data_IF_371366284173
#
_entry.id   IF_371366284173
#
_cell.length_a   1.000
_cell.length_b   1.000
_cell.length_c   1.000
_cell.angle_alpha   90.00
_cell.angle_beta   90.00
_cell.angle_gamma   90.00
#
_symmetry.space_group_name_H-M   'P 1'
#
loop_
_entity.id
_entity.type
_entity.pdbx_description
1 polymer ?
#
# COMPACT_ATOMS: atom_id res chain seq x y z
N UNK A 1 21.47 -25.03 6.64
CA UNK A 1 20.67 -24.08 5.52
C UNK A 1 19.36 -24.29 5.43
N UNK A 2 18.08 -23.68 4.99
CA UNK A 2 16.91 -23.79 4.76
C UNK A 2 16.46 -24.16 3.44
N UNK A 3 16.05 -25.19 3.17
CA UNK A 3 15.93 -26.18 1.71
C UNK A 3 14.01 -25.03 1.29
N UNK A 4 14.32 -24.70 0.09
CA UNK A 4 13.12 -24.22 -0.82
C UNK A 4 12.66 -25.17 -1.87
N UNK A 5 11.63 -24.98 -2.22
CA UNK A 5 11.18 -25.36 -3.25
C UNK A 5 10.40 -24.52 -4.09
N UNK A 6 10.04 -24.83 -5.51
CA UNK A 6 9.74 -23.94 -6.55
C UNK A 6 9.45 -24.37 -7.84
N UNK A 7 8.00 -24.53 -7.84
CA UNK A 7 7.19 -25.18 -9.06
C UNK A 7 7.37 -24.34 -10.41
N UNK A 8 7.08 -25.31 -11.06
CA UNK A 8 7.25 -24.68 -12.85
C UNK A 8 7.78 -23.56 -13.21
N UNK A 9 9.13 -24.35 -12.97
CA UNK A 9 10.71 -23.46 -13.27
C UNK A 9 11.50 -23.99 -14.49
N UNK A 10 11.25 -22.53 -15.60
CA UNK A 10 11.58 -22.67 -16.82
C UNK A 10 13.28 -23.14 -16.58
N UNK A 11 13.91 -24.12 -17.18
CA UNK A 11 14.98 -24.53 -17.62
C UNK A 11 16.12 -23.63 -18.83
N UNK A 12 16.98 -23.45 -18.57
CA UNK A 12 17.88 -23.02 -19.80
C UNK A 12 19.15 -22.95 -19.79
N UNK A 13 19.93 -22.60 -20.91
CA UNK A 13 21.42 -22.76 -20.78
C UNK A 13 22.16 -24.13 -20.32
N UNK A 14 21.20 -25.49 -20.67
CA UNK A 14 21.52 -26.65 -19.50
C UNK A 14 23.43 -27.15 -20.36
N UNK A 15 24.10 -27.53 -19.30
CA UNK A 15 25.10 -27.93 -19.45
C UNK A 15 25.91 -28.98 -18.64
N UNK A 16 26.86 -29.86 -18.71
CA UNK A 16 27.54 -30.22 -18.11
C UNK A 16 28.88 -29.19 -17.29
N UNK A 17 29.39 -29.70 -16.35
CA UNK A 17 30.34 -29.28 -15.69
C UNK A 17 31.38 -29.97 -14.73
N UNK A 18 32.28 -29.75 -14.65
CA UNK A 18 33.64 -30.70 -13.99
C UNK A 18 34.31 -31.57 -14.69
N UNK A 19 35.18 -31.65 -14.51
CA UNK A 19 36.65 -32.63 -15.34
C UNK A 19 35.71 -34.07 -15.44
N UNK A 20 34.99 -34.79 -14.93
CA UNK A 20 33.66 -35.96 -15.23
C UNK A 20 32.83 -35.88 -15.88
N UNK A 21 32.23 -34.43 -16.13
CA UNK A 21 30.79 -34.21 -16.59
C UNK A 21 30.16 -34.90 -15.90
N UNK A 22 30.38 -35.02 -14.46
CA UNK A 22 29.50 -35.89 -13.46
C UNK A 22 28.06 -34.48 -13.02
N UNK A 23 28.80 -33.52 -13.38
CA UNK A 23 27.05 -32.21 -12.62
C UNK A 23 26.62 -31.24 -13.66
N UNK A 24 25.55 -31.01 -13.64
CA UNK A 24 25.10 -30.02 -14.77
C UNK A 24 24.53 -28.68 -14.04
N UNK A 25 24.96 -27.93 -14.96
CA UNK A 25 24.55 -26.32 -14.73
C UNK A 25 23.58 -26.03 -15.39
N UNK A 26 22.89 -25.43 -14.98
CA UNK A 26 21.62 -24.39 -16.42
C UNK A 26 21.10 -23.02 -15.40
N UNK A 27 20.28 -22.16 -16.35
CA UNK A 27 19.58 -21.14 -15.96
C UNK A 27 17.98 -21.43 -15.33
N UNK A 28 17.89 -20.78 -14.43
CA UNK A 28 16.56 -20.82 -14.04
C UNK A 28 15.90 -19.45 -13.92
N UNK A 29 14.71 -19.53 -14.91
CA UNK A 29 13.28 -18.24 -14.96
C UNK A 29 12.52 -18.80 -14.41
N UNK A 30 11.40 -17.66 -13.76
CA UNK A 30 10.02 -17.94 -12.97
C UNK A 30 9.55 -16.76 -13.23
N UNK A 31 8.50 -16.29 -13.91
CA UNK A 31 7.51 -15.11 -13.49
C UNK A 31 8.37 -13.44 -13.34
N UNK A 32 9.38 -13.65 -14.09
CA UNK A 32 10.35 -12.42 -14.50
C UNK A 32 11.36 -12.29 -13.60
N UNK A 33 11.47 -13.16 -13.03
CA UNK A 33 12.71 -13.39 -11.97
C UNK A 33 13.70 -14.67 -12.79
N UNK A 34 14.90 -14.62 -12.85
CA UNK A 34 15.88 -15.24 -13.11
C UNK A 34 17.19 -15.38 -12.37
N UNK A 35 17.78 -16.75 -12.39
CA UNK A 35 18.85 -16.43 -11.95
C UNK A 35 20.07 -17.69 -12.62
N UNK A 36 21.54 -17.25 -13.18
CA UNK A 36 22.01 -17.55 -14.02
C UNK A 36 23.13 -18.53 -12.89
N UNK A 37 23.48 -19.73 -13.87
CA UNK A 37 24.26 -20.96 -13.17
C UNK A 37 23.45 -21.55 -12.09
N UNK A 38 22.82 -21.58 -11.68
CA UNK A 38 22.33 -22.95 -10.79
C UNK A 38 22.94 -24.35 -11.32
N UNK A 39 23.69 -24.71 -10.23
CA UNK A 39 24.10 -26.50 -9.68
C UNK A 39 23.30 -27.34 -9.86
N UNK A 40 23.55 -28.43 -10.09
CA UNK A 40 22.75 -29.66 -9.72
C UNK A 40 24.37 -30.87 -9.68
N UNK A 41 24.67 -31.19 -8.40
CA UNK A 41 26.22 -32.11 -8.10
C UNK A 41 25.41 -33.74 -8.42
N UNK A 42 26.49 -34.34 -9.15
CA UNK A 42 26.49 -35.54 -9.38
C UNK A 42 24.99 -35.76 -10.09
N UNK A 43 24.89 -35.26 -10.79
CA UNK A 43 23.24 -35.20 -11.89
C UNK A 43 23.40 -35.55 -13.19
N UNK A 44 24.66 -36.16 -13.66
CA UNK A 44 24.98 -35.92 -14.97
C UNK A 44 24.02 -37.02 -15.97
N UNK A 45 23.67 -38.22 -15.33
CA UNK A 45 22.87 -39.01 -15.96
C UNK A 45 21.22 -38.55 -16.23
N UNK A 46 21.09 -37.47 -15.10
CA UNK A 46 19.81 -36.68 -15.93
C UNK A 46 19.64 -36.04 -17.30
N UNK A 47 21.04 -35.62 -17.67
CA UNK A 47 21.47 -34.86 -18.98
C UNK A 47 20.23 -34.85 -20.02
N UNK A 48 20.19 -36.45 -20.51
CA UNK A 48 19.19 -36.17 -21.59
C UNK A 48 17.58 -35.92 -21.12
N UNK A 49 17.28 -36.58 -20.05
CA UNK A 49 15.84 -35.96 -18.93
C UNK A 49 16.11 -34.55 -19.36
N UNK A 50 16.81 -33.56 -19.06
CA UNK A 50 16.73 -32.45 -18.67
C UNK A 50 16.44 -31.71 -20.13
N UNK A 51 17.17 -32.42 -21.29
CA UNK A 51 16.85 -31.78 -22.54
C UNK A 51 15.38 -32.01 -22.94
N UNK A 52 14.37 -33.05 -22.42
CA UNK A 52 13.48 -33.16 -23.24
C UNK A 52 12.11 -32.54 -22.68
N UNK A 53 12.07 -31.66 -21.66
CA UNK A 53 10.94 -30.65 -20.80
C UNK A 53 11.60 -29.20 -20.68
N UNK A 54 10.62 -28.71 -20.50
CA UNK A 54 11.29 -27.21 -20.53
C UNK A 54 11.13 -26.78 -18.37
N UNK A 55 10.18 -27.27 -18.41
CA UNK A 55 9.46 -26.84 -17.13
C UNK A 55 9.20 -28.09 -16.06
N UNK A 56 10.23 -27.51 -14.54
CA UNK A 56 10.76 -28.33 -13.59
C UNK A 56 10.38 -28.08 -12.40
N UNK A 57 9.74 -28.60 -11.33
CA UNK A 57 9.91 -28.21 -9.70
C UNK A 57 11.01 -28.77 -9.40
N UNK A 58 11.64 -27.85 -8.62
CA UNK A 58 12.42 -27.83 -8.12
C UNK A 58 12.53 -27.77 -6.52
N UNK A 59 14.07 -28.19 -5.68
CA UNK A 59 13.93 -28.45 -4.68
C UNK A 59 15.32 -27.71 -4.40
N UNK A 60 15.80 -26.45 -3.87
CA UNK A 60 17.38 -26.27 -3.73
C UNK A 60 17.75 -25.40 -2.74
N UNK A 61 18.87 -25.11 -2.05
CA UNK A 61 19.55 -24.44 -1.09
C UNK A 61 20.33 -23.07 -1.75
N UNK A 62 20.16 -21.58 -1.29
CA UNK A 62 20.66 -20.88 -1.71
C UNK A 62 21.88 -20.19 -0.94
N UNK A 63 22.64 -19.48 -1.56
CA UNK A 63 24.38 -19.21 -1.32
C UNK A 63 24.42 -17.83 -1.89
N UNK A 64 24.87 -17.15 -1.02
CA UNK A 64 25.66 -15.71 -1.61
C UNK A 64 27.05 -15.81 -1.60
N UNK A 65 28.01 -15.84 -2.80
CA UNK A 65 29.38 -15.98 -2.76
C UNK A 65 29.56 -14.73 -3.11
N UNK A 66 31.00 -13.98 -2.49
CA UNK A 66 31.62 -12.97 -3.45
C UNK A 66 32.34 -13.43 -4.65
N UNK A 67 32.39 -12.78 -5.61
CA UNK A 67 33.27 -13.13 -7.06
C UNK A 67 33.73 -11.96 -7.41
N UNK A 68 34.81 -11.33 -7.37
CA UNK A 68 35.19 -9.98 -8.06
C UNK A 68 34.77 -8.79 -7.54
N UNK A 69 34.68 -9.03 -6.25
CA UNK A 69 34.09 -7.84 -5.51
C UNK A 69 32.36 -7.51 -5.46
N UNK A 70 31.49 -8.41 -6.08
CA UNK A 70 30.65 -8.61 -6.17
C UNK A 70 30.00 -9.57 -5.85
N UNK A 71 28.49 -9.62 -5.06
CA UNK A 71 27.99 -10.67 -4.51
C UNK A 71 26.84 -11.56 -5.32
N UNK A 72 27.03 -12.64 -5.60
CA UNK A 72 26.11 -13.00 -6.71
C UNK A 72 25.30 -14.31 -5.45
N UNK A 73 24.04 -14.12 -5.70
CA UNK A 73 23.12 -15.73 -5.35
C UNK A 73 23.66 -17.01 -6.10
N UNK A 74 24.01 -17.84 -5.65
CA UNK A 74 24.06 -19.05 -6.40
C UNK A 74 22.55 -19.86 -5.14
N UNK A 75 21.88 -20.85 -6.68
CA UNK A 75 21.28 -21.60 -6.66
C UNK A 75 21.82 -23.00 -6.81
N UNK A 76 22.04 -23.93 -5.18
CA UNK A 76 22.08 -25.52 -5.88
C UNK A 76 20.95 -25.91 -5.17
N UNK A 77 20.93 -27.03 -6.65
CA UNK A 77 19.61 -27.81 -6.83
C UNK A 77 19.80 -29.21 -5.70
N UNK A 78 19.09 -29.74 -4.92
CA UNK A 78 18.88 -31.09 -4.55
C UNK A 78 18.38 -31.88 -5.21
N UNK A 79 16.97 -31.63 -5.72
CA UNK A 79 15.94 -32.32 -6.58
C UNK A 79 15.23 -31.60 -7.42
N UNK A 80 15.11 -32.48 -8.78
CA UNK A 80 14.55 -31.62 -10.01
C UNK A 80 13.10 -32.91 -10.48
N UNK A 81 12.09 -32.44 -10.21
CA UNK A 81 11.01 -32.83 -11.25
C UNK A 81 10.46 -32.72 -12.58
N UNK A 82 10.09 -33.26 -13.64
CA UNK A 82 9.25 -32.83 -14.70
C UNK A 82 7.88 -31.76 -14.41
N UNK A 83 8.15 -30.62 -14.22
CA UNK A 83 6.58 -29.78 -14.01
C UNK A 83 5.56 -30.86 -14.39
N UNK A 84 3.96 -30.33 -13.36
CA UNK A 84 2.92 -30.72 -13.77
C UNK A 84 2.14 -29.46 -14.54
N UNK A 85 3.13 -28.66 -14.41
CA UNK A 85 2.22 -27.13 -14.58
C UNK A 85 1.33 -26.75 -13.86
N UNK A 86 0.93 -26.80 -12.59
CA UNK A 86 -0.32 -26.95 -12.13
C UNK A 86 -0.43 -25.18 -11.25
N UNK A 87 -1.43 -24.90 -11.84
CA UNK A 87 -1.31 -23.22 -11.79
C UNK A 87 -1.06 -22.94 -10.30
N UNK A 88 -0.68 -21.95 -10.08
CA UNK A 88 0.40 -21.45 -8.90
C UNK A 88 -0.03 -19.75 -8.50
N UNK A 89 -0.95 -19.38 -9.01
CA UNK A 89 -0.81 -17.87 -9.65
C UNK A 89 -1.68 -17.68 -8.65
N UNK A 90 -2.61 -17.48 -7.43
CA UNK A 90 -2.92 -17.60 -6.59
C UNK A 90 -1.46 -17.74 -5.09
N UNK A 91 -0.97 -18.50 -4.99
CA UNK A 91 0.59 -19.00 -4.66
C UNK A 91 1.48 -17.97 -4.97
N UNK A 92 1.41 -17.13 -5.92
CA UNK A 92 2.43 -16.49 -6.22
C UNK A 92 2.07 -14.72 -5.74
N UNK A 93 0.93 -14.34 -5.83
CA UNK A 93 0.09 -13.33 -5.40
C UNK A 93 0.53 -13.30 -3.61
N UNK A 94 0.11 -14.32 -3.25
CA UNK A 94 0.36 -14.16 -1.57
C UNK A 94 1.74 -14.22 -1.17
N UNK A 95 2.62 -15.17 -2.08
CA UNK A 95 3.81 -14.59 -2.15
C UNK A 95 4.63 -13.53 -2.07
N UNK A 96 4.16 -12.40 -2.92
CA UNK A 96 4.62 -10.87 -3.53
C UNK A 96 3.98 -10.38 -2.26
N UNK A 97 2.46 -10.24 -2.17
CA UNK A 97 1.83 -9.54 -1.31
C UNK A 97 2.86 -9.77 0.72
N UNK A 98 2.95 -10.81 1.03
CA UNK A 98 3.88 -10.73 2.05
C UNK A 98 4.76 -10.98 2.19
N UNK A 99 5.49 -10.03 0.79
CA UNK A 99 7.04 -9.39 0.99
C UNK A 99 7.13 -9.09 1.89
N UNK A 100 8.25 -8.72 3.01
CA UNK A 100 8.54 -8.00 4.79
C UNK A 100 9.69 -6.73 4.26
N UNK A 101 9.26 -6.02 4.77
CA UNK A 101 10.38 -4.99 4.83
C UNK A 101 10.71 -4.22 5.98
N UNK A 102 11.43 -3.82 6.05
CA UNK A 102 12.95 -3.46 5.34
C UNK A 102 13.43 -4.59 4.91
N UNK A 103 13.84 -4.68 3.47
CA UNK A 103 14.76 -5.22 2.70
C UNK A 103 16.27 -4.95 2.46
N UNK A 104 17.42 -5.49 3.09
CA UNK A 104 18.85 -5.18 2.69
C UNK A 104 19.20 -5.19 1.15
N UNK A 105 20.32 -4.99 0.98
CA UNK A 105 20.03 -4.76 -0.64
C UNK A 105 21.89 -4.05 -0.93
N UNK A 106 22.30 -4.50 -1.96
CA UNK A 106 23.42 -4.32 -2.56
C UNK A 106 23.33 -3.35 -3.78
N UNK A 107 23.92 -2.09 -4.08
CA UNK A 107 24.24 -1.70 -5.32
C UNK A 107 25.39 -1.70 -5.96
N UNK A 108 26.08 -1.49 -7.04
CA UNK A 108 27.49 -1.07 -7.08
C UNK A 108 27.40 -0.04 -7.88
N UNK A 109 28.67 0.57 -8.15
CA UNK A 109 28.87 2.63 -8.65
C UNK A 109 29.99 2.59 -8.31
N UNK A 110 30.82 2.74 -9.88
CA UNK A 110 31.56 3.56 -9.82
C UNK A 110 32.20 5.10 -9.44
N UNK A 111 30.90 5.87 -8.78
CA UNK A 111 30.48 7.34 -8.85
C UNK A 111 30.50 7.33 -7.33
N UNK A 112 31.76 8.32 -7.04
CA UNK A 112 31.45 9.07 -5.58
C UNK A 112 30.40 8.95 -5.15
N UNK A 113 29.90 9.00 -3.85
CA UNK A 113 28.55 9.26 -3.33
C UNK A 113 28.57 10.31 -1.89
N UNK A 114 28.09 11.20 -2.01
CA UNK A 114 28.10 12.09 -0.99
C UNK A 114 27.23 11.45 0.17
N UNK A 115 27.93 10.55 1.48
CA UNK A 115 26.99 9.98 2.64
C UNK A 115 25.86 10.78 2.97
N UNK A 116 25.84 11.38 2.83
CA UNK A 116 24.62 13.09 3.90
C UNK A 116 23.56 13.25 2.43
N UNK A 117 23.99 12.91 1.45
CA UNK A 117 22.43 12.88 0.56
C UNK A 117 21.96 11.59 0.29
N UNK A 118 20.27 12.06 0.00
CA UNK A 118 19.28 11.28 -0.12
C UNK A 118 19.14 10.96 -1.25
N UNK A 119 19.11 9.25 -1.17
CA UNK A 119 18.85 8.77 -2.41
C UNK A 119 17.38 8.23 -2.83
N UNK A 120 17.14 8.71 -3.76
CA UNK A 120 15.81 8.36 -4.40
C UNK A 120 15.51 7.11 -5.59
N UNK A 121 14.68 7.04 -5.65
CA UNK A 121 14.20 5.85 -7.26
C UNK A 121 13.65 6.39 -7.82
N UNK A 122 13.68 5.79 -9.24
CA UNK A 122 13.17 5.91 -10.13
C UNK A 122 12.43 4.44 -10.70
N UNK A 123 11.63 4.24 -10.64
CA UNK A 123 11.22 2.87 -11.68
C UNK A 123 11.00 2.78 -12.94
N UNK A 124 11.47 2.41 -13.64
CA UNK A 124 12.24 2.54 -15.36
C UNK A 124 10.98 1.18 -15.54
N UNK A 125 10.94 1.06 -17.03
CA UNK A 125 9.92 -0.46 -17.54
C UNK A 125 10.72 -1.28 -16.99
N UNK A 126 12.21 -2.07 -16.63
CA UNK A 126 13.05 -3.21 -16.84
C UNK A 126 13.68 -3.18 -15.45
N UNK A 127 14.62 -1.97 -14.65
CA UNK A 127 14.95 -1.66 -13.50
C UNK A 127 14.64 -0.51 -12.59
N UNK A 128 14.99 -0.26 -11.68
CA UNK A 128 14.99 0.78 -10.72
C UNK A 128 16.23 0.94 -10.79
N UNK A 129 15.84 2.80 -11.66
CA UNK A 129 17.36 3.56 -11.24
C UNK A 129 17.65 4.16 -9.76
N UNK A 130 18.89 4.41 -9.13
CA UNK A 130 18.44 5.19 -8.26
C UNK A 130 19.25 6.47 -8.52
N UNK A 131 19.33 7.87 -7.98
CA UNK A 131 19.64 9.30 -8.21
C UNK A 131 20.23 9.62 -6.63
N UNK A 132 21.51 10.83 -6.98
CA UNK A 132 21.27 11.19 -5.45
C UNK A 132 21.22 12.98 -5.88
N UNK A 133 20.02 13.69 -6.19
CA UNK A 133 19.47 14.47 -6.48
C UNK A 133 19.30 14.38 -7.93
N UNK A 134 19.65 15.21 -8.92
CA UNK A 134 19.78 14.69 -10.33
C UNK A 134 20.45 13.87 -11.18
N UNK A 135 21.68 13.34 -10.13
CA UNK A 135 22.94 12.87 -10.45
C UNK A 135 22.71 10.79 -10.64
N UNK A 136 22.40 10.43 -11.65
CA UNK A 136 22.20 8.81 -11.63
C UNK A 136 23.65 8.44 -11.00
N UNK A 137 23.11 7.30 -10.02
CA UNK A 137 24.36 6.98 -8.88
C UNK A 137 24.41 5.19 -9.59
N UNK A 138 23.34 5.06 -10.04
CA UNK A 138 23.66 3.00 -10.19
C UNK A 138 22.16 2.47 -10.72
N UNK A 139 21.93 1.53 -10.63
CA UNK A 139 20.89 0.24 -10.71
C UNK A 139 20.45 -0.20 -9.41
N UNK A 140 19.37 -1.06 -9.24
CA UNK A 140 19.11 -1.91 -8.32
C UNK A 140 19.15 -3.27 -9.21
N UNK A 141 19.80 -4.67 -8.71
CA UNK A 141 19.77 -5.78 -9.23
C UNK A 141 18.17 -5.89 -9.59
N UNK A 142 18.47 -6.70 -10.65
CA UNK A 142 17.40 -7.25 -11.92
C UNK A 142 16.05 -7.95 -10.96
N UNK A 143 15.89 -8.68 -10.17
CA UNK A 143 15.65 -9.46 -9.21
C UNK A 143 14.89 -8.51 -8.04
N UNK A 144 15.70 -7.68 -7.55
CA UNK A 144 15.56 -6.69 -6.81
C UNK A 144 14.42 -5.29 -7.60
N UNK A 145 14.53 -5.40 -8.61
CA UNK A 145 13.92 -4.24 -9.49
C UNK A 145 12.33 -4.72 -9.79
N UNK A 146 12.32 -5.76 -10.29
CA UNK A 146 10.77 -6.71 -10.76
C UNK A 146 10.57 -6.69 -9.34
N UNK A 147 10.86 -6.96 -8.33
CA UNK A 147 9.98 -7.16 -7.29
C UNK A 147 9.06 -5.80 -6.76
N UNK A 148 9.73 -4.77 -7.06
CA UNK A 148 9.32 -3.25 -6.62
C UNK A 148 8.71 -2.87 -7.39
N UNK A 149 8.92 -3.01 -9.09
CA UNK A 149 8.18 -2.78 -9.70
C UNK A 149 6.51 -3.44 -9.54
N UNK A 150 6.75 -5.26 -9.37
CA UNK A 150 5.27 -5.65 -9.55
C UNK A 150 4.48 -5.76 -8.33
N UNK A 151 5.54 -5.37 -6.75
CA UNK A 151 4.49 -4.69 -5.96
C UNK A 151 4.05 -3.69 -6.23
N UNK A 152 4.91 -2.53 -6.62
CA UNK A 152 3.91 -1.09 -7.19
C UNK A 152 2.63 -1.53 -8.01
N UNK A 153 3.02 -2.14 -9.48
CA UNK A 153 1.93 -2.41 -10.10
C UNK A 153 0.67 -2.96 -9.56
N UNK A 154 0.79 -3.96 -8.89
CA UNK A 154 0.43 -4.67 -8.33
C UNK A 154 -1.06 -4.37 -7.26
N UNK A 155 0.12 -3.59 -6.39
CA UNK A 155 -0.63 -3.28 -4.61
C UNK A 155 -0.50 -1.85 -4.24
N UNK A 156 -0.12 -1.26 -5.28
CA UNK A 156 0.62 0.25 -5.75
C UNK A 156 1.23 0.58 -4.17
N UNK A 157 2.04 -0.09 -4.02
CA UNK A 157 3.23 0.21 -3.02
C UNK A 157 4.51 1.33 -3.30
N UNK A 158 4.45 2.06 -2.76
CA UNK A 158 5.53 2.87 -2.70
C UNK A 158 7.02 2.53 -1.80
N UNK A 159 8.34 3.02 -2.41
CA UNK A 159 9.55 2.62 -1.43
C UNK A 159 10.54 3.54 -1.21
N UNK A 160 11.01 3.77 -0.17
CA UNK A 160 12.43 4.59 0.03
C UNK A 160 13.60 3.86 0.39
N UNK A 161 14.89 3.90 -0.17
CA UNK A 161 16.32 3.58 -0.45
C UNK A 161 17.05 4.48 0.65
N UNK A 162 17.69 3.75 1.89
CA UNK A 162 18.79 4.28 2.67
C UNK A 162 19.73 3.89 2.61
N UNK A 163 20.57 4.70 2.35
CA UNK A 163 22.07 3.85 2.16
C UNK A 163 22.92 3.67 3.83
N UNK A 164 23.31 2.53 3.71
CA UNK A 164 23.90 1.74 5.37
C UNK A 164 24.95 2.20 5.19
N UNK A 165 26.34 1.56 4.37
CA UNK A 165 27.23 1.61 4.16
C UNK A 165 28.05 2.00 3.01
N UNK A 166 29.12 2.22 2.41
CA UNK A 166 29.73 2.06 1.06
C UNK A 166 31.24 1.50 1.55
N UNK A 167 31.48 0.49 1.01
CA UNK A 167 33.08 -0.15 1.00
C UNK A 167 33.39 -0.21 -0.73
N UNK A 168 34.61 0.68 -0.40
CA UNK A 168 35.75 0.34 -2.01
C UNK A 168 36.38 -0.45 -1.97
N UNK A 169 35.50 -1.24 -3.39
CA UNK A 169 36.48 -2.23 -3.88
C UNK A 169 37.47 -1.72 -5.05
N UNK A 170 38.16 -2.81 -5.50
CA UNK A 170 39.52 -2.69 -6.31
C UNK A 170 39.14 -1.49 -7.83
N UNK A 171 37.58 -1.81 -7.86
CA UNK A 171 37.19 -1.07 -9.43
C UNK A 171 35.65 -0.29 -9.11
N UNK A 172 35.17 -0.78 -8.15
CA UNK A 172 33.80 0.24 -7.75
C UNK A 172 33.71 0.10 -6.51
N UNK A 173 32.49 1.06 -5.86
CA UNK A 173 32.03 0.77 -4.64
C UNK A 173 30.90 0.09 -4.87
N UNK A 174 30.94 -0.83 -3.33
CA UNK A 174 29.66 -1.37 -2.94
C UNK A 174 28.88 -0.76 -2.16
N UNK A 175 27.91 -0.59 -2.31
CA UNK A 175 26.67 0.38 -1.49
C UNK A 175 25.45 -0.95 -0.95
N UNK A 176 25.87 -0.69 0.46
CA UNK A 176 24.87 -1.36 1.31
C UNK A 176 23.69 -0.55 1.45
N UNK A 177 22.54 -0.43 1.25
CA UNK A 177 21.38 -0.03 1.34
C UNK A 177 20.31 -0.99 1.65
N UNK A 178 19.36 -0.12 2.18
CA UNK A 178 18.08 -0.88 3.10
C UNK A 178 16.71 -0.11 2.21
N UNK A 179 16.16 -0.95 1.25
CA UNK A 179 14.59 -0.51 1.22
C UNK A 179 13.92 -1.03 2.44
N UNK A 180 13.06 0.13 1.96
CA UNK A 180 11.71 0.14 2.88
C UNK A 180 10.66 0.79 1.84
N UNK A 181 8.88 0.33 2.58
CA UNK A 181 7.99 0.48 2.04
C UNK A 181 7.60 2.69 2.58
N UNK A 182 7.40 2.97 1.43
CA UNK A 182 7.38 4.51 1.72
C UNK A 182 5.47 4.59 2.03
N UNK A 183 5.66 5.16 3.01
CA UNK A 183 3.96 5.48 3.15
C UNK A 183 3.68 7.32 3.48
N UNK A 184 4.51 8.07 2.84
CA UNK A 184 4.85 9.37 2.94
C UNK A 184 3.90 9.82 1.66
N UNK A 185 2.71 10.61 2.44
CA UNK A 185 1.93 10.84 1.39
C UNK A 185 2.36 12.48 0.54
N UNK A 186 2.65 12.37 -0.58
CA UNK A 186 2.86 13.68 -1.14
C UNK A 186 1.75 14.92 -2.19
N UNK A 187 1.32 15.44 -1.95
CA UNK A 187 0.59 16.04 -2.65
C UNK A 187 0.52 18.23 -2.38
N UNK A 188 0.57 18.78 -3.69
CA UNK A 188 0.60 19.82 -4.20
C UNK A 188 -0.94 20.74 -4.24
N UNK A 189 -2.49 19.61 -4.37
CA UNK A 189 -3.34 19.81 -4.69
C UNK A 189 -3.94 20.84 -3.65
N UNK A 190 -4.50 21.79 -3.42
CA UNK A 190 -4.98 22.71 -2.64
C UNK A 190 -6.20 22.73 -2.12
N UNK A 191 -6.91 22.43 -3.03
CA UNK A 191 -8.39 22.04 -3.10
C UNK A 191 -8.64 21.20 -2.36
N UNK A 192 -9.85 21.07 -1.38
CA UNK A 192 -10.36 19.60 -0.40
C UNK A 192 -10.69 18.33 -2.22
N UNK A 193 -11.49 18.04 -2.67
CA UNK A 193 -11.44 17.65 -3.67
C UNK A 193 -10.41 17.07 -3.77
N UNK A 194 -9.30 17.60 -4.67
CA UNK A 194 -8.10 17.34 -5.07
C UNK A 194 -7.25 16.35 -4.41
N UNK A 195 -6.84 16.95 -2.73
CA UNK A 195 -6.54 16.06 -1.69
C UNK A 195 -7.23 14.63 -1.39
N UNK A 196 -8.56 14.77 -1.74
CA UNK A 196 -9.28 13.60 -1.24
C UNK A 196 -8.83 12.66 -2.31
N UNK A 197 -8.82 13.02 -3.76
CA UNK A 197 -8.52 12.30 -5.44
C UNK A 197 -7.04 11.60 -4.99
N UNK A 198 -6.13 12.36 -4.37
CA UNK A 198 -4.64 12.63 -4.32
C UNK A 198 -4.52 11.09 -3.17
N UNK A 199 -5.43 11.52 -2.27
CA UNK A 199 -5.52 10.46 -0.85
C UNK A 199 -5.83 9.23 -1.33
N UNK A 200 -7.13 9.28 -2.03
CA UNK A 200 -7.53 7.89 -2.75
C UNK A 200 -6.79 6.77 -3.59
N UNK A 201 -6.08 7.67 -4.38
CA UNK A 201 -5.12 7.38 -5.37
C UNK A 201 -3.98 6.62 -5.03
N UNK A 202 -3.10 7.31 -3.56
CA UNK A 202 -2.36 6.81 -2.90
C UNK A 202 -2.59 5.80 -2.37
N UNK A 203 -4.36 5.73 -1.36
CA UNK A 203 -4.37 4.31 -0.63
C UNK A 203 -4.69 3.05 -1.87
N UNK A 204 -5.49 3.22 -2.34
CA UNK A 204 -6.06 1.91 -3.22
C UNK A 204 -5.95 2.19 -4.68
N UNK A 205 -5.30 3.04 -4.86
CA UNK A 205 -5.10 3.33 -6.93
C UNK A 205 -6.17 2.89 -7.59
N UNK A 206 -6.76 2.77 -8.29
CA UNK A 206 -7.76 2.59 -9.46
C UNK A 206 -9.05 1.72 -8.74
N UNK A 207 -9.13 1.08 -7.96
CA UNK A 207 -10.13 0.71 -7.41
C UNK A 207 -11.13 2.00 -6.71
N UNK A 208 -12.00 1.59 -5.77
CA UNK A 208 -13.14 2.73 -5.33
C UNK A 208 -13.05 1.83 -3.94
N UNK A 209 -12.95 3.37 -3.16
CA UNK A 209 -13.71 3.02 -1.72
C UNK A 209 -15.35 1.99 -2.29
N UNK A 210 -15.10 1.23 -0.96
CA UNK A 210 -16.33 0.15 -0.25
C UNK A 210 -17.22 1.00 0.13
N UNK A 211 -18.48 0.53 0.04
CA UNK A 211 -20.03 1.55 0.40
C UNK A 211 -19.67 1.90 1.74
N UNK A 212 -19.58 1.06 2.53
CA UNK A 212 -18.92 1.16 4.27
C UNK A 212 -18.23 2.52 4.07
N UNK A 213 -17.04 2.69 3.57
CA UNK A 213 -16.23 3.55 3.28
C UNK A 213 -16.62 4.77 3.04
N UNK A 214 -17.33 4.96 1.87
CA UNK A 214 -18.29 6.14 1.39
C UNK A 214 -19.14 6.46 2.20
N UNK A 215 -19.88 5.84 3.02
CA UNK A 215 -20.75 6.01 4.11
C UNK A 215 -19.89 6.91 4.89
N UNK A 216 -18.83 6.33 5.87
CA UNK A 216 -18.61 6.73 7.11
C UNK A 216 -17.72 8.03 6.55
N UNK A 217 -17.29 8.25 5.19
CA UNK A 217 -16.54 9.46 4.44
C UNK A 217 -17.61 10.70 4.36
N UNK A 218 -18.57 10.27 4.20
CA UNK A 218 -19.76 11.39 3.58
C UNK A 218 -20.37 11.86 4.98
N UNK A 219 -20.18 11.04 5.96
CA UNK A 219 -21.01 11.77 7.33
C UNK A 219 -19.85 12.51 7.95
N UNK A 220 -18.82 11.94 7.47
CA UNK A 220 -17.83 12.57 8.41
C UNK A 220 -17.20 14.20 7.97
N UNK A 221 -16.85 14.16 6.52
CA UNK A 221 -16.32 15.22 6.22
C UNK A 221 -17.47 16.21 5.28
N UNK A 222 -18.66 15.31 4.51
CA UNK A 222 -19.92 15.97 3.55
C UNK A 222 -20.94 16.39 4.86
N UNK A 223 -20.97 16.04 5.76
CA UNK A 223 -22.21 16.61 6.70
C UNK A 223 -22.09 16.98 7.99
N UNK A 224 -20.39 16.69 7.95
CA UNK A 224 -19.71 17.89 9.19
C UNK A 224 -19.74 16.66 10.59
N UNK A 225 -20.15 15.64 10.64
CA UNK A 225 -20.55 14.73 12.11
C UNK A 225 -19.49 14.51 12.67
N UNK A 226 -19.30 14.03 13.94
CA UNK A 226 -18.32 13.23 14.54
C UNK A 226 -19.31 11.90 14.28
N UNK A 227 -18.31 10.15 14.65
CA UNK A 227 -18.98 9.63 14.54
C UNK A 227 -19.03 8.62 15.51
N UNK A 228 -20.30 7.79 15.92
CA UNK A 228 -20.02 6.63 16.94
C UNK A 228 -20.23 5.02 15.89
N UNK A 229 -19.51 4.50 15.57
CA UNK A 229 -19.12 3.15 15.07
C UNK A 229 -19.53 2.09 15.88
N UNK A 230 -20.60 1.59 15.66
CA UNK A 230 -21.74 0.40 16.35
C UNK A 230 -21.05 -0.52 15.77
N UNK A 231 -19.69 -1.16 16.04
CA UNK A 231 -19.41 -2.57 15.17
C UNK A 231 -19.58 -4.18 16.01
N UNK A 232 -21.35 -4.18 16.62
CA UNK A 232 -21.38 -5.19 17.42
C UNK A 232 -22.02 -6.26 16.28
N UNK A 233 -21.78 -7.68 16.61
CA UNK A 233 -22.25 -8.40 16.41
C UNK A 233 -22.97 -9.56 17.02
N UNK A 234 -24.12 -10.22 16.76
CA UNK A 234 -24.59 -11.67 17.25
C UNK A 234 -24.14 -12.47 17.21
N UNK A 235 -24.23 -13.53 18.22
CA UNK A 235 -23.45 -14.85 18.67
C UNK A 235 -23.25 -15.48 16.90
N UNK A 236 -24.69 -15.44 16.40
CA UNK A 236 -25.02 -16.02 15.27
C UNK A 236 -24.15 -15.59 13.85
N UNK A 237 -24.02 -14.08 14.14
CA UNK A 237 -23.35 -13.84 12.84
C UNK A 237 -22.00 -13.90 12.21
N UNK A 238 -22.20 -14.70 11.66
CA UNK A 238 -20.73 -15.41 10.72
C UNK A 238 -19.91 -14.49 10.26
N UNK A 239 -20.05 -13.07 10.05
CA UNK A 239 -19.31 -11.50 9.42
C UNK A 239 -18.60 -11.21 10.80
N UNK A 240 -17.75 -10.49 10.95
CA UNK A 240 -17.76 -9.40 11.60
C UNK A 240 -16.50 -8.66 10.90
N UNK A 241 -16.71 -7.10 10.57
CA UNK A 241 -15.80 -6.52 10.48
C UNK A 241 -14.61 -6.65 11.41
N UNK A 242 -13.46 -6.39 10.93
CA UNK A 242 -12.25 -6.33 11.90
C UNK A 242 -11.95 -4.88 11.71
N UNK A 243 -10.82 -4.59 12.63
CA UNK A 243 -10.17 -3.16 12.41
C UNK A 243 -9.48 -2.54 10.86
N UNK A 244 -9.28 -4.07 9.88
CA UNK A 244 -8.62 -3.81 8.90
C UNK A 244 -9.40 -3.60 7.74
N UNK A 245 -10.74 -3.58 8.21
CA UNK A 245 -12.00 -2.81 7.23
C UNK A 245 -12.39 -1.59 7.27
N UNK A 246 -11.90 -0.79 8.58
CA UNK A 246 -11.93 0.44 8.66
C UNK A 246 -10.32 1.31 8.37
N UNK A 247 -9.70 0.37 8.02
CA UNK A 247 -8.39 1.29 7.78
C UNK A 247 -8.13 2.27 6.12
N UNK A 248 -9.13 2.09 5.26
CA UNK A 248 -8.97 3.26 4.55
C UNK A 248 -9.97 4.18 4.91
N UNK A 249 -11.01 4.05 5.69
CA UNK A 249 -11.43 5.33 6.21
C UNK A 249 -10.69 5.59 7.09
N UNK A 250 -10.23 5.22 8.14
CA UNK A 250 -8.99 6.14 9.07
C UNK A 250 -7.87 6.43 8.38
N UNK A 251 -6.99 5.45 7.54
CA UNK A 251 -5.92 6.54 6.61
C UNK A 251 -6.75 7.32 5.68
N UNK A 252 -7.36 7.55 5.40
CA UNK A 252 -8.35 9.03 4.98
C UNK A 252 -8.02 10.14 5.63
N UNK A 253 -8.89 10.04 6.91
CA UNK A 253 -8.98 10.82 7.49
C UNK A 253 -7.54 11.63 8.36
N UNK A 254 -6.64 10.16 8.48
CA UNK A 254 -5.02 10.60 9.35
C UNK A 254 -4.37 11.12 8.50
N UNK A 255 -4.36 10.93 6.89
CA UNK A 255 -3.41 11.54 5.92
C UNK A 255 -4.34 12.67 5.82
N UNK A 256 -5.41 12.76 5.46
CA UNK A 256 -5.74 14.58 5.19
C UNK A 256 -5.80 15.88 6.32
N UNK A 257 -5.92 15.18 7.64
CA UNK A 257 -5.46 16.16 8.54
C UNK A 257 -4.29 16.08 8.91
N UNK A 258 -3.05 15.09 8.68
CA UNK A 258 -2.01 15.25 8.42
C UNK A 258 -1.10 16.58 7.62
N UNK A 259 -2.43 15.99 6.60
CA UNK A 259 -1.46 17.19 5.40
C UNK A 259 -2.43 18.57 5.80
N UNK A 260 -3.45 18.77 6.27
CA UNK A 260 -3.77 20.09 7.05
C UNK A 260 -3.13 20.72 8.01
N UNK A 261 -2.74 20.25 9.03
CA UNK A 261 -2.38 20.56 10.20
C UNK A 261 -0.54 20.54 10.40
N UNK A 262 -0.05 19.45 9.49
CA UNK A 262 1.42 18.46 9.91
C UNK A 262 1.28 18.27 11.76
N UNK A 263 0.26 17.56 11.68
CA UNK A 263 0.29 16.94 13.20
C UNK A 263 -0.34 15.58 12.76
N UNK A 264 -0.02 14.80 13.42
CA UNK A 264 -0.34 13.16 13.37
C UNK A 264 -2.11 13.39 13.98
N UNK A 265 -2.65 11.97 13.88
CA UNK A 265 -4.00 11.98 14.85
C UNK A 265 -3.77 11.42 15.95
N UNK A 266 -4.63 10.95 16.89
CA UNK A 266 -5.04 9.75 17.65
C UNK A 266 -5.65 8.80 17.80
N UNK A 267 -5.24 7.56 18.41
CA UNK A 267 -5.91 6.49 18.38
C UNK A 267 -5.92 6.12 20.15
N UNK A 268 -6.75 6.27 20.69
CA UNK A 268 -6.83 5.81 22.30
C UNK A 268 -7.49 4.34 22.47
N UNK A 269 -6.85 3.62 22.89
CA UNK A 269 -7.22 2.37 23.06
C UNK A 269 -7.03 2.28 24.48
N UNK A 270 -8.22 1.94 25.57
CA UNK A 270 -7.99 1.18 26.92
C UNK A 270 -8.34 -0.35 27.16
N UNK A 271 -8.55 -0.82 26.03
CA UNK A 271 -8.56 -2.45 26.25
C UNK A 271 -7.15 -3.28 26.71
N UNK A 272 -7.67 -4.34 27.07
CA UNK A 272 -6.85 -5.31 27.53
C UNK A 272 -6.28 -6.05 26.02
N UNK A 273 -7.36 -6.28 25.19
CA UNK A 273 -7.05 -6.61 24.08
C UNK A 273 -6.48 -5.42 22.67
N UNK A 274 -5.54 -4.88 23.19
CA UNK A 274 -4.67 -4.11 21.82
C UNK A 274 -4.73 -4.77 20.18
N UNK A 275 -5.54 -4.43 19.26
CA UNK A 275 -4.98 -4.26 18.24
C UNK A 275 -4.01 -4.24 17.45
N UNK A 276 -3.18 -4.96 16.96
CA UNK A 276 -2.14 -4.57 15.83
C UNK A 276 -2.54 -3.59 14.71
N UNK A 277 -2.06 -2.58 15.06
CA UNK A 277 -1.90 -1.29 13.84
C UNK A 277 -0.89 -1.70 12.82
N UNK A 278 -0.69 -1.84 11.71
CA UNK A 278 0.24 -1.86 10.78
C UNK A 278 0.97 -0.28 10.41
N UNK A 279 2.27 -0.39 9.74
CA UNK A 279 3.46 0.72 10.10
C UNK A 279 2.39 2.02 9.26
N UNK A 280 1.32 1.56 7.82
CA UNK A 280 0.97 2.79 7.30
C UNK A 280 0.11 3.90 8.72
N UNK A 281 -1.03 2.92 9.14
CA UNK A 281 -1.40 3.67 10.09
C UNK A 281 -0.43 4.59 11.09
N UNK A 282 0.39 3.88 11.75
CA UNK A 282 1.41 4.43 12.90
C UNK A 282 2.11 5.64 12.68
N UNK A 283 2.30 5.84 10.86
CA UNK A 283 2.60 6.85 10.42
C UNK A 283 1.82 8.35 10.15
N UNK A 284 0.71 8.31 10.20
CA UNK A 284 -0.62 9.31 10.48
C UNK A 284 -1.31 8.90 12.02
N UNK A 285 -1.20 8.17 12.48
CA UNK A 285 -1.57 8.31 14.39
C UNK A 285 -0.57 7.74 15.08
N UNK A 286 -0.88 8.41 16.00
CA UNK A 286 0.11 8.50 17.73
C UNK A 286 -0.77 7.17 18.02
N UNK A 287 -0.43 6.15 18.82
CA UNK A 287 -1.06 5.37 19.64
C UNK A 287 -1.18 5.09 21.12
N UNK A 288 -2.40 5.34 21.58
CA UNK A 288 -1.85 5.83 23.70
C UNK A 288 -2.82 4.43 23.91
N UNK A 289 -2.13 4.64 25.02
CA UNK A 289 -3.30 3.85 26.11
C UNK A 289 -4.43 4.74 26.95
N UNK A 290 -4.20 6.35 26.98
CA UNK A 290 -4.94 7.05 27.74
C UNK A 290 -5.18 8.25 26.85
N UNK A 291 -6.32 9.02 26.64
CA UNK A 291 -6.38 10.33 25.68
C UNK A 291 -5.43 11.54 26.39
N UNK A 292 -5.48 12.16 25.50
CA UNK A 292 -3.89 13.22 25.77
C UNK A 292 -4.68 14.54 24.46
N UNK A 293 -5.05 15.53 25.62
CA UNK A 293 -5.22 16.45 25.12
C UNK A 293 -4.28 17.19 24.42
N UNK A 294 -3.17 16.83 23.72
CA UNK A 294 -2.07 17.25 22.98
C UNK A 294 -2.26 18.04 21.67
N UNK A 295 -3.58 18.90 21.35
CA UNK A 295 -3.70 19.11 20.02
C UNK A 295 -4.13 18.50 18.62
N UNK A 296 -4.23 17.35 18.60
CA UNK A 296 -5.13 16.49 17.67
C UNK A 296 -5.85 16.87 17.14
N UNK A 297 -5.77 16.63 16.01
CA UNK A 297 -6.54 17.45 15.56
C UNK A 297 -7.63 16.18 14.88
N UNK A 298 -7.69 15.04 15.18
CA UNK A 298 -8.66 13.80 15.07
C UNK A 298 -8.19 12.74 16.04
N UNK A 299 -9.30 12.49 16.65
CA UNK A 299 -9.18 11.54 17.76
C UNK A 299 -9.85 10.34 17.84
N UNK A 300 -9.45 8.80 17.57
CA UNK A 300 -10.35 7.65 17.52
C UNK A 300 -9.97 6.76 18.94
N UNK A 301 -11.60 6.77 19.14
CA UNK A 301 -11.80 5.86 20.73
C UNK A 301 -11.96 4.76 19.95
N UNK A 302 -11.39 3.37 20.23
CA UNK A 302 -11.44 1.94 20.05
C UNK A 302 -11.41 1.33 21.31
N UNK A 303 -12.57 0.90 21.48
CA UNK A 303 -12.99 -0.13 22.36
C UNK A 303 -12.81 0.66 23.70
N UNK A 304 -12.85 1.48 23.70
CA UNK A 304 -12.79 2.68 25.47
C UNK A 304 -13.80 2.34 26.38
N UNK A 305 -13.03 1.82 27.60
CA UNK A 305 -13.75 1.17 28.38
C UNK A 305 -14.45 1.77 29.50
N UNK A 306 -13.56 3.12 29.58
CA UNK A 306 -14.16 4.25 30.68
C UNK A 306 -15.36 4.71 30.19
N UNK A 307 -16.67 4.69 29.81
CA UNK A 307 -17.55 5.22 29.44
C UNK A 307 -17.81 6.54 29.50
N UNK A 308 -17.83 6.71 31.06
CA UNK A 308 -18.26 8.10 31.91
C UNK A 308 -17.00 9.27 31.77
N UNK A 309 -15.95 8.69 31.66
CA UNK A 309 -14.90 9.44 31.32
C UNK A 309 -14.60 9.76 29.93
N UNK A 310 -14.99 8.89 29.05
CA UNK A 310 -15.51 9.23 27.77
C UNK A 310 -16.78 10.46 27.25
N UNK A 311 -17.84 10.45 27.92
CA UNK A 311 -18.71 10.87 28.02
C UNK A 311 -18.28 12.72 28.34
N UNK A 312 -17.62 12.63 29.55
CA UNK A 312 -16.91 13.94 29.69
C UNK A 312 -15.94 14.38 28.76
N UNK A 313 -14.94 13.62 28.13
CA UNK A 313 -14.31 14.40 27.19
C UNK A 313 -15.31 14.88 25.91
N UNK A 314 -15.65 13.96 25.67
CA UNK A 314 -17.06 14.90 24.41
C UNK A 314 -17.48 16.00 24.94
N UNK A 315 -17.66 15.69 25.75
CA UNK A 315 -18.49 16.98 26.52
C UNK A 315 -17.73 18.49 26.88
N UNK A 316 -16.67 17.94 27.24
CA UNK A 316 -15.81 18.92 27.31
C UNK A 316 -14.47 19.53 26.29
N UNK A 317 -14.08 18.81 25.53
CA UNK A 317 -13.03 18.98 24.59
C UNK A 317 -13.31 18.94 22.99
N UNK A 318 -14.51 18.69 23.14
CA UNK A 318 -15.48 18.36 21.54
C UNK A 318 -16.53 19.01 21.41
N UNK A 319 -17.22 19.54 22.66
CA UNK A 319 -18.31 20.23 22.63
C UNK A 319 -18.47 21.80 22.14
N UNK A 320 -17.38 22.28 21.96
CA UNK A 320 -17.51 23.95 21.43
C UNK A 320 -17.51 24.13 20.24
N UNK A 321 -18.42 24.72 19.68
CA UNK A 321 -19.17 25.93 18.38
C UNK A 321 -18.65 25.17 16.99
N UNK A 322 -19.67 24.35 16.84
CA UNK A 322 -20.19 24.04 15.55
C UNK A 322 -21.78 25.62 15.04
N UNK A 323 -20.98 26.50 15.44
CA UNK A 323 -21.45 28.00 14.96
C UNK A 323 -20.63 28.13 13.65
N UNK A 324 -20.25 27.97 12.44
CA UNK A 324 -19.35 28.27 11.39
C UNK A 324 -20.15 27.73 9.92
N UNK A 325 -20.96 28.76 9.63
CA UNK A 325 -21.64 28.79 8.24
C UNK A 325 -20.43 28.51 7.15
N UNK A 326 -20.28 27.48 6.83
CA UNK A 326 -19.71 27.58 5.33
C UNK A 326 -20.54 27.73 4.43
N UNK A 327 -20.57 28.93 3.73
CA UNK A 327 -20.57 29.46 2.50
C UNK A 327 -20.61 28.74 1.89
N UNK A 328 -21.66 27.68 1.45
CA UNK A 328 -21.96 26.81 0.28
C UNK A 328 -22.53 27.85 -0.88
N UNK A 329 -21.67 28.07 -1.69
CA UNK A 329 -22.06 28.31 -3.31
C UNK A 329 -22.43 27.05 -4.28
N UNK A 330 -23.77 27.16 -3.92
CA UNK A 330 -24.67 25.97 -4.29
C UNK A 330 -24.36 25.81 -5.96
N UNK A 331 -23.58 24.78 -6.38
CA UNK A 331 -23.69 24.11 -7.44
C UNK A 331 -24.63 22.93 -7.00
N UNK A 332 -25.91 22.72 -7.07
CA UNK A 332 -26.14 21.66 -6.81
C UNK A 332 -26.50 20.90 -8.74
N UNK A 333 -26.17 20.12 -8.59
CA UNK A 333 -26.16 19.28 -9.67
C UNK A 333 -26.04 17.77 -9.72
N UNK A 334 -26.52 16.94 -9.00
CA UNK A 334 -26.64 15.46 -9.38
C UNK A 334 -25.28 14.65 -9.54
N UNK A 335 -24.65 14.46 -8.51
CA UNK A 335 -23.04 13.03 -8.69
C UNK A 335 -23.87 11.96 -8.65
N UNK A 336 -24.63 11.50 -9.94
CA UNK A 336 -24.14 10.44 -10.34
C UNK A 336 -22.89 9.78 -11.27
N UNK A 337 -22.15 9.20 -10.37
CA UNK A 337 -20.76 8.71 -10.93
C UNK A 337 -21.44 7.59 -12.19
N UNK A 338 -21.72 8.16 -12.95
CA UNK A 338 -21.66 6.96 -13.96
C UNK A 338 -20.43 7.51 -15.49
N UNK A 339 -19.89 6.06 -16.20
CA UNK A 339 -19.01 6.25 -16.44
C UNK A 339 -19.01 7.09 -18.29
N UNK A 340 -18.10 7.60 -18.66
CA UNK A 340 -17.45 7.78 -19.98
C UNK A 340 -18.23 9.31 -20.73
N UNK A 341 -17.27 10.05 -21.53
CA UNK A 341 -17.31 11.47 -21.32
C UNK A 341 -18.14 12.51 -22.32
N UNK A 342 -18.81 12.67 -22.18
CA UNK A 342 -19.57 14.13 -23.01
C UNK A 342 -18.64 15.09 -23.14
N UNK A 343 -17.86 15.48 -24.65
CA UNK A 343 -17.22 16.58 -25.27
C UNK A 343 -18.38 17.60 -25.16
N UNK A 344 -17.91 18.98 -24.68
CA UNK A 344 -18.74 20.36 -24.76
C UNK A 344 -17.55 21.36 -24.42
N UNK A 345 -17.38 21.62 -25.59
CA UNK A 345 -16.82 23.08 -26.39
C UNK A 345 -16.36 24.16 -25.38
N UNK A 346 -15.24 24.54 -26.06
CA UNK A 346 -14.62 25.72 -25.50
C UNK A 346 -15.25 27.23 -25.87
N UNK A 347 -15.36 28.00 -24.96
CA UNK A 347 -15.52 29.22 -24.66
C UNK A 347 -14.23 30.09 -24.66
N UNK A 348 -13.88 30.54 -25.60
CA UNK A 348 -12.40 32.12 -26.06
C UNK A 348 -12.54 32.82 -24.98
N UNK A 349 -11.20 32.65 -24.34
CA UNK A 349 -11.12 34.19 -23.85
C UNK A 349 -10.13 34.81 -24.47
N UNK A 350 -9.86 36.10 -24.64
CA UNK A 350 -9.23 37.13 -25.26
C UNK A 350 -7.86 36.81 -25.35
N UNK A 351 -7.00 37.48 -25.68
CA UNK A 351 -5.68 37.66 -26.04
C UNK A 351 -5.56 38.53 -24.51
N UNK A 352 -4.22 37.84 -23.97
CA UNK A 352 -2.62 39.26 -23.09
C UNK A 352 -2.38 38.68 -23.93
N UNK A 353 -1.11 40.06 -24.57
CA UNK A 353 0.09 39.82 -25.35
C UNK A 353 1.08 39.83 -24.61
N UNK A 354 1.88 38.99 -25.24
CA UNK A 354 3.22 38.90 -25.02
C UNK A 354 4.28 40.23 -25.43
N UNK A 355 4.78 40.80 -24.49
CA UNK A 355 5.80 41.55 -25.23
C UNK A 355 7.50 40.20 -25.13
N UNK A 356 7.85 40.23 -25.33
CA UNK A 356 9.06 39.34 -25.55
C UNK A 356 10.31 40.66 -25.59
N UNK A 357 11.31 40.55 -24.29
CA UNK A 357 12.61 41.52 -24.48
C UNK A 357 13.24 39.65 -24.25
N UNK A 358 14.30 40.08 -24.84
CA UNK A 358 15.47 38.84 -25.01
C UNK A 358 16.58 39.79 -23.85
N UNK A 359 16.52 39.08 -23.39
CA UNK A 359 17.91 38.49 -22.59
C UNK A 359 18.26 37.65 -21.70
N UNK A 360 18.95 36.55 -22.07
CA UNK A 360 19.13 35.12 -21.20
C UNK A 360 20.92 35.16 -20.29
N UNK A 361 21.04 36.05 -19.17
CA UNK A 361 21.65 35.61 -18.37
C UNK A 361 21.32 35.76 -16.96
N UNK A 362 21.76 34.78 -15.99
CA UNK A 362 21.12 35.14 -14.63
C UNK A 362 20.04 34.47 -13.88
N UNK A 363 19.51 33.30 -14.07
CA UNK A 363 18.81 32.56 -13.04
C UNK A 363 19.14 31.70 -12.17
N UNK A 364 20.68 32.23 -11.16
CA UNK A 364 20.78 31.72 -9.99
C UNK A 364 19.68 32.39 -8.89
N UNK A 365 19.18 33.67 -9.11
CA UNK A 365 18.95 34.46 -8.04
C UNK A 365 17.51 34.48 -7.63
N UNK A 366 16.29 33.57 -8.95
CA UNK A 366 15.34 33.83 -8.49
C UNK A 366 14.51 32.13 -8.04
N UNK A 367 15.36 31.05 -8.03
CA UNK A 367 14.64 30.10 -7.49
C UNK A 367 14.84 29.95 -5.63
N UNK A 368 16.44 30.38 -5.34
CA UNK A 368 16.49 30.89 -4.00
C UNK A 368 15.20 31.63 -3.30
N UNK A 369 14.56 32.75 -3.85
CA UNK A 369 13.89 34.20 -3.45
C UNK A 369 12.52 33.59 -3.71
N UNK A 370 12.26 32.10 -4.61
CA UNK A 370 11.25 31.52 -4.36
C UNK A 370 10.48 30.37 -3.29
N UNK A 371 11.86 29.44 -2.77
CA UNK A 371 11.87 28.48 -2.13
C UNK A 371 11.57 29.81 -0.07
N UNK A 372 12.29 30.88 -0.27
CA UNK A 372 11.95 31.50 0.95
C UNK A 372 10.51 32.40 0.84
N UNK A 373 9.72 32.36 0.08
CA UNK A 373 8.91 33.31 -0.34
C UNK A 373 7.76 32.04 0.00
N UNK A 374 8.06 30.66 -0.44
CA UNK A 374 7.18 29.29 -0.38
C UNK A 374 6.70 29.27 1.08
N UNK A 375 8.43 29.41 1.82
CA UNK A 375 8.11 28.92 2.94
C UNK A 375 7.58 30.38 3.95
N UNK A 376 7.51 31.46 4.01
CA UNK A 376 6.81 32.55 4.67
C UNK A 376 5.43 32.55 4.15
N UNK A 377 4.83 31.95 2.99
CA UNK A 377 3.54 31.45 2.37
C UNK A 377 2.62 30.72 3.57
N UNK A 378 3.79 29.49 3.78
CA UNK A 378 3.04 28.41 4.23
C UNK A 378 3.30 28.60 5.93
N UNK A 379 3.03 29.67 6.30
CA UNK A 379 2.88 30.32 8.09
C UNK A 379 1.82 31.26 7.94
N UNK A 380 1.10 31.87 6.93
CA UNK A 380 -0.11 32.34 6.85
C UNK A 380 -1.43 32.17 6.80
N UNK A 381 -1.57 30.65 6.52
CA UNK A 381 -2.67 29.63 6.45
C UNK A 381 -3.03 28.63 7.12
N UNK A 382 -2.50 28.30 8.28
CA UNK A 382 -2.73 27.38 9.04
C UNK A 382 -4.31 27.09 9.54
N UNK A 383 -5.53 26.95 9.30
CA UNK A 383 -6.76 27.11 9.34
C UNK A 383 -6.57 26.19 10.72
N UNK A 384 -7.34 26.78 11.73
CA UNK A 384 -7.70 26.50 13.26
C UNK A 384 -8.59 24.97 12.41
N UNK A 385 -8.46 23.97 12.79
CA UNK A 385 -9.27 23.03 12.81
C UNK A 385 -9.96 22.50 13.99
N UNK A 386 -11.06 22.26 13.85
CA UNK A 386 -11.92 21.87 14.94
C UNK A 386 -11.27 20.34 15.18
N UNK A 387 -11.59 20.02 16.64
CA UNK A 387 -11.62 18.68 17.06
C UNK A 387 -12.25 17.94 16.74
N UNK A 388 -11.85 17.21 16.00
CA UNK A 388 -12.92 15.54 16.24
C UNK A 388 -12.89 14.40 15.89
N UNK A 389 -14.01 13.76 16.50
CA UNK A 389 -13.62 12.35 16.77
C UNK A 389 -14.55 10.87 16.16
N UNK A 390 -14.10 10.25 16.54
CA UNK A 390 -14.58 8.60 15.89
C UNK A 390 -14.45 7.93 16.92
N UNK A 391 -15.78 6.99 17.20
CA UNK A 391 -15.65 6.10 18.45
C UNK A 391 -15.83 4.51 17.90
N UNK A 392 -15.60 3.81 17.92
CA UNK A 392 -15.60 2.01 17.24
C UNK A 392 -15.82 1.10 18.42
N UNK A 393 -16.80 0.92 18.43
CA UNK A 393 -17.83 -0.03 19.48
C UNK A 393 -17.50 -1.37 19.01
N UNK A 394 -17.25 -2.55 19.74
CA UNK A 394 -17.21 -4.11 19.41
C UNK A 394 -18.11 -4.67 20.43
N UNK A 395 -18.63 -4.22 21.35
CA UNK A 395 -19.12 -4.94 22.11
C UNK A 395 -19.99 -3.96 22.87
N UNK A 396 -21.53 -5.14 23.41
CA UNK A 396 -22.40 -4.00 23.90
C UNK A 396 -22.34 -3.80 25.53
N UNK A 397 -21.31 -3.83 25.89
CA UNK A 397 -20.29 -3.53 27.12
C UNK A 397 -19.90 -2.08 26.90
N UNK A 398 -19.90 -1.42 26.02
CA UNK A 398 -19.05 -0.35 25.69
C UNK A 398 -19.99 0.76 24.70
N UNK A 399 -21.74 0.49 25.43
CA UNK A 399 -22.02 1.26 24.61
C UNK A 399 -22.43 3.20 25.23
N UNK A 400 -21.82 3.62 24.88
CA UNK A 400 -22.11 4.99 25.30
C UNK A 400 -23.41 5.43 25.40
N UNK A 401 -23.84 6.22 26.52
CA UNK A 401 -24.97 6.99 26.81
C UNK A 401 -25.41 8.14 25.81
N UNK A 402 -25.69 8.08 24.33
CA UNK A 402 -25.68 8.96 23.19
C UNK A 402 -27.11 10.18 23.64
N UNK A 403 -27.80 10.08 24.76
CA UNK A 403 -28.89 10.97 25.34
C UNK A 403 -28.43 11.81 25.70
N UNK A 404 -27.07 11.96 26.73
CA UNK A 404 -26.64 13.07 27.16
C UNK A 404 -25.59 13.90 25.79
N UNK A 405 -25.31 13.58 24.61
CA UNK A 405 -24.75 14.14 23.97
C UNK A 405 -25.27 14.94 23.23
N UNK A 406 -24.97 16.06 22.31
CA UNK A 406 -25.47 16.69 21.40
C UNK A 406 -25.65 15.79 20.00
N UNK A 407 -27.21 15.32 19.57
CA UNK A 407 -26.92 14.37 18.47
C UNK A 407 -27.36 15.08 17.37
N UNK A 408 -26.77 16.55 17.26
CA UNK A 408 -27.14 16.96 16.00
C UNK A 408 -25.68 17.24 15.31
N UNK A 409 -24.71 16.69 16.14
CA UNK A 409 -23.40 16.72 15.43
C UNK A 409 -22.43 15.42 15.38
N UNK A 410 -23.29 14.44 15.98
CA UNK A 410 -23.09 13.30 16.22
C UNK A 410 -24.17 11.89 14.81
N UNK A 411 -23.08 10.96 14.24
CA UNK A 411 -23.84 10.03 13.75
C UNK A 411 -23.52 9.12 14.09
N UNK A 412 -24.62 8.43 14.49
CA UNK A 412 -24.44 6.52 14.58
C UNK A 412 -24.84 5.55 13.94
N UNK A 413 -23.84 4.73 13.21
CA UNK A 413 -23.77 4.21 12.39
C UNK A 413 -23.33 2.53 12.85
N UNK A 414 -24.74 1.69 12.51
CA UNK A 414 -24.70 0.18 12.53
C UNK A 414 -23.68 -0.45 11.86
N UNK A 415 -22.82 -1.15 11.40
CA UNK A 415 -22.15 -1.90 10.26
C UNK A 415 -22.42 -3.58 10.36
N UNK A 416 -23.87 -3.36 9.76
CA UNK A 416 -24.08 -4.61 9.17
C UNK A 416 -23.87 -5.04 7.88
N UNK A 417 -23.10 -5.51 7.67
CA UNK A 417 -22.31 -6.55 6.46
C UNK A 417 -24.26 -7.04 5.51
N UNK A 418 -24.66 -6.26 4.36
CA UNK A 418 -25.50 -7.19 3.82
C UNK A 418 -24.51 -7.86 2.49
N UNK A 419 -24.33 -9.07 2.93
CA UNK A 419 -23.79 -9.73 1.88
C UNK A 419 -24.30 -10.06 0.34
N UNK A 420 -23.56 -9.94 -0.77
CA UNK A 420 -24.82 -10.08 -1.97
C UNK A 420 -24.70 -12.36 -1.84
N UNK A 421 -25.83 -12.78 -2.46
CA UNK A 421 -26.30 -13.50 -2.59
C UNK A 421 -25.28 -14.98 -3.25
N UNK A 422 -25.01 -14.04 -4.61
CA UNK A 422 -23.88 -14.65 -5.30
C UNK A 422 -22.46 -14.61 -4.44
N UNK A 423 -22.01 -14.42 -3.28
CA UNK A 423 -21.21 -14.92 -2.63
C UNK A 423 -21.26 -15.84 -2.10
N UNK A 424 -19.81 -16.71 -2.19
CA UNK A 424 -19.73 -18.20 -1.22
C UNK A 424 -18.03 -17.76 -0.23
N UNK A 425 -18.26 -18.34 0.89
CA UNK A 425 -17.19 -18.54 1.78
C UNK A 425 -16.33 -19.78 1.52
N UNK A 426 -15.23 -19.01 1.35
CA UNK A 426 -14.23 -19.86 1.20
C UNK A 426 -13.90 -21.37 2.09
N UNK A 427 -14.21 -20.39 3.52
CA UNK A 427 -14.55 -21.37 5.09
C UNK A 427 -15.66 -21.70 4.79
N UNK A 428 -16.87 -21.67 4.33
CA UNK A 428 -17.87 -22.54 4.39
C UNK A 428 -18.32 -23.41 2.98
N UNK A 429 -16.90 -23.71 2.50
CA UNK A 429 -17.12 -24.08 0.91
C UNK A 429 -16.30 -25.39 1.00
N UNK A 430 -16.93 -26.29 0.54
CA UNK A 430 -16.56 -27.80 0.88
C UNK A 430 -14.95 -28.03 -0.14
N UNK A 431 -14.34 -28.98 -0.16
CA UNK A 431 -12.76 -29.51 -1.10
C UNK A 431 -13.11 -29.45 -2.06
N UNK A 432 -14.47 -30.14 -2.77
CA UNK A 432 -14.79 -30.21 -4.03
C UNK A 432 -15.19 -28.64 -4.52
N UNK A 433 -16.11 -27.66 -3.99
CA UNK A 433 -16.43 -26.61 -4.50
C UNK A 433 -15.38 -25.72 -4.49
N UNK A 434 -14.28 -25.85 -3.50
CA UNK A 434 -13.10 -25.25 -3.82
C UNK A 434 -12.09 -25.61 -4.84
N UNK A 435 -12.16 -26.68 -5.31
CA UNK A 435 -11.12 -27.16 -6.87
C UNK A 435 -11.63 -26.82 -7.67
N UNK A 436 -13.04 -26.23 -8.26
CA UNK A 436 -13.71 -25.93 -9.05
C UNK A 436 -13.97 -24.34 -9.34
N UNK A 437 -13.73 -23.78 -7.85
CA UNK A 437 -13.88 -22.21 -7.57
C UNK A 437 -12.76 -21.86 -8.90
N UNK A 438 -13.97 -20.34 -9.86
CA UNK A 438 -13.06 -19.93 -10.54
C UNK A 438 -12.79 -18.13 -9.93
N UNK A 439 -13.97 -17.85 -9.78
CA UNK A 439 -13.52 -16.46 -9.60
C UNK A 439 -13.46 -16.35 -8.10
N UNK A 440 -12.29 -16.72 -7.45
CA UNK A 440 -11.50 -16.27 -6.00
C UNK A 440 -11.13 -15.21 -6.12
N UNK A 441 -11.66 -14.20 -4.61
CA UNK A 441 -11.04 -13.04 -3.98
C UNK A 441 -10.43 -13.24 -2.86
N UNK A 442 -9.38 -12.75 -2.35
CA UNK A 442 -8.46 -12.56 -1.69
C UNK A 442 -7.89 -11.97 -1.80
N UNK A 443 -7.23 -10.83 -0.04
CA UNK A 443 -7.12 -9.78 0.02
C UNK A 443 -5.88 -9.24 -0.74
N UNK A 444 -5.03 -10.85 -0.90
CA UNK A 444 -3.10 -10.60 -1.57
C UNK A 444 -3.76 -10.37 -2.64
N UNK A 445 -4.99 -10.21 -3.50
CA UNK A 445 -5.04 -9.99 -5.22
C UNK A 445 -4.78 -8.73 -5.48
N UNK A 446 -3.32 -9.12 -6.89
CA UNK A 446 -3.84 -7.79 -7.76
C UNK A 446 -4.59 -6.57 -7.66
N UNK A 447 -5.06 -5.11 -7.65
CA UNK A 447 -5.93 -4.30 -7.97
C UNK A 447 -6.64 -4.45 -9.34
N UNK A 448 -6.20 -4.92 -10.38
CA UNK A 448 -6.85 -5.07 -11.27
C UNK A 448 -7.50 -6.35 -11.38
N UNK A 449 -7.24 -7.34 -10.86
CA UNK A 449 -7.96 -8.30 -10.27
C UNK A 449 -9.18 -8.37 -9.81
N UNK A 450 -8.87 -7.07 -8.62
CA UNK A 450 -9.79 -7.08 -7.65
C UNK A 450 -10.91 -6.23 -7.95
N UNK A 451 -10.64 -5.33 -9.26
CA UNK A 451 -11.73 -4.36 -9.85
C UNK A 451 -12.32 -5.32 -11.21
N UNK A 452 -11.91 -6.32 -11.60
CA UNK A 452 -12.59 -7.48 -12.51
C UNK A 452 -13.85 -8.73 -11.68
N UNK A 453 -12.91 -8.74 -10.71
CA UNK A 453 -13.93 -10.00 -10.22
C UNK A 453 -15.23 -8.78 -9.26
N UNK A 454 -15.03 -7.68 -9.30
CA UNK A 454 -15.94 -6.34 -8.45
C UNK A 454 -17.10 -6.37 -10.18
N UNK A 455 -16.63 -6.06 -10.88
CA UNK A 455 -17.66 -5.99 -12.48
C UNK A 455 -18.30 -7.41 -12.47
N UNK A 456 -17.71 -8.66 -12.21
CA UNK A 456 -18.50 -9.93 -12.57
C UNK A 456 -19.01 -10.34 -11.20
N UNK A 457 -18.95 -9.10 -9.41
CA UNK A 457 -20.09 -9.53 -8.78
C UNK A 457 -21.36 -8.65 -8.74
N UNK A 458 -20.99 -7.59 -9.82
CA UNK A 458 -22.14 -6.76 -9.91
C UNK A 458 -23.30 -7.35 -11.28
N UNK A 459 -22.30 -7.89 -12.16
CA UNK A 459 -23.24 -8.82 -13.16
C UNK A 459 -23.79 -10.23 -12.78
N UNK A 460 -23.87 -10.78 -11.36
CA UNK A 460 -24.43 -11.52 -11.11
C UNK A 460 -23.80 -12.85 -10.76
N UNK A 461 -22.60 -12.84 -11.36
CA UNK A 461 -21.77 -13.92 -11.09
C UNK A 461 -20.87 -14.69 -9.76
N UNK A 462 -20.80 -15.76 -9.61
CA UNK A 462 -20.44 -16.38 -8.46
C UNK A 462 -18.83 -16.26 -8.17
N UNK A 463 -18.95 -15.25 -6.63
CA UNK A 463 -17.63 -15.24 -6.30
C UNK A 463 -17.37 -15.87 -4.90
N UNK A 464 -15.98 -16.90 -5.46
CA UNK A 464 -15.78 -17.60 -3.94
C UNK A 464 -14.56 -16.41 -3.06
N UNK A 465 -15.00 -16.16 -1.84
CA UNK A 465 -14.12 -15.46 -1.21
C UNK A 465 -14.10 -15.78 0.69
N UNK A 466 -12.48 -14.98 0.73
CA UNK A 466 -12.81 -14.89 2.21
C UNK A 466 -13.39 -13.76 2.50
N UNK A 467 -13.21 -13.35 3.92
CA UNK A 467 -13.48 -11.61 4.62
C UNK A 467 -13.51 -10.81 3.70
N UNK A 468 -12.04 -10.81 2.96
CA UNK A 468 -12.26 -9.95 2.28
C UNK A 468 -12.60 -9.03 0.99
N UNK A 469 -13.61 -9.47 0.79
CA UNK A 469 -14.82 -9.22 -0.40
C UNK A 469 -15.35 -8.11 0.03
N UNK A 470 -15.45 -7.69 1.19
CA UNK A 470 -15.89 -6.33 1.39
C UNK A 470 -15.50 -4.95 1.14
N UNK A 471 -13.63 -5.34 0.51
CA UNK A 471 -13.23 -4.54 -0.23
C UNK A 471 -13.54 -3.64 -1.37
N UNK A 472 -14.55 -4.51 -1.95
CA UNK A 472 -15.38 -4.50 -3.15
C UNK A 472 -16.89 -4.40 -3.36
N UNK A 473 -17.32 -4.28 -1.99
CA UNK A 473 -19.06 -4.21 -1.63
C UNK A 473 -19.07 -2.76 -1.71
#
# INVERSE_FOLDING_TARGET
MPTFRTNNVLFENIKFIGENKNHIMFDIKQKGFFNKNAVWFNSGEYFKELNENLFYDIVYKLKTEMFQDRYYTKVYVEDVKVSQLKDDTLSYYHSLFNTSFPMKSVFYTNIELETEKKITMKMEFDQVSLFQGRKFIGRLDYSISNLLILLNQYYNWNFIVKMEDVKQASNHNIVNILIKRDYNFKCYDHTQIGIFKKIKEFLIGKMEYNSQTKELLAQFFKQNKNLIIKNIFDENEKYKYKMSNFENFLLTVGIYYKKMTDKKSQIVISSDKKPIFNNFIKSYFDINEEYSENGYPFTLFYNYKDIERLENIIKTDFSMQNEINYEIKENSQNLEVNEEPKQLEYKKIEKIEFKNNENVENSESIVEKQQENTEKLSEAGKQEVENRFCIIINSEDFMVKTDDLDKNNIEEIDTKIEVPENIMFLENSTKKERKNAKNIFVEYLPIEEKIKLKKLLTDGEKIYSDYSVNEIL
#
